data_IF_242861784258
#
_entry.id   IF_242861784258
#
_cell.length_a   1.000
_cell.length_b   1.000
_cell.length_c   1.000
_cell.angle_alpha   90.00
_cell.angle_beta   90.00
_cell.angle_gamma   90.00
#
_symmetry.space_group_name_H-M   'P 1'
#
loop_
_entity.id
_entity.type
_entity.pdbx_description
1 polymer ?
#
# COMPACT_ATOMS: atom_id res chain seq x y z
N UNK A 1 -7.05 -14.38 -4.78
CA UNK A 1 -6.76 -12.83 -4.38
C UNK A 1 -6.13 -12.85 -2.84
N UNK A 2 -4.27 -12.31 -3.07
CA UNK A 2 -4.25 -12.59 -1.53
C UNK A 2 -4.86 -11.69 -0.72
N UNK A 3 -5.69 -11.88 0.39
CA UNK A 3 -6.48 -11.16 1.48
C UNK A 3 -4.64 -9.94 2.26
N UNK A 4 -4.88 -8.81 1.64
CA UNK A 4 -4.11 -8.06 2.61
C UNK A 4 -4.79 -7.92 3.94
N UNK A 5 -3.51 -8.23 5.01
CA UNK A 5 -3.60 -8.44 6.53
C UNK A 5 -4.11 -6.81 7.15
N UNK A 6 -5.42 -6.61 7.78
CA UNK A 6 -5.76 -5.11 7.63
C UNK A 6 -6.21 -5.65 9.16
N UNK A 7 -5.54 -4.77 10.50
CA UNK A 7 -6.06 -4.79 11.61
C UNK A 7 -7.21 -4.52 11.85
N UNK A 8 -8.03 -5.14 12.74
CA UNK A 8 -9.57 -5.02 12.90
C UNK A 8 -9.54 -3.35 13.58
N UNK A 9 -9.16 -2.56 14.30
CA UNK A 9 -10.00 -1.67 14.29
C UNK A 9 -8.52 -0.23 13.91
N UNK A 10 -8.23 -0.78 12.22
CA UNK A 10 -7.61 0.25 11.14
C UNK A 10 -8.33 1.30 11.11
N UNK A 11 -7.46 2.16 11.81
CA UNK A 11 -8.13 4.06 11.49
C UNK A 11 -6.91 4.35 10.21
N UNK A 12 -5.63 3.52 9.85
CA UNK A 12 -5.05 4.07 9.22
C UNK A 12 -3.81 4.90 9.92
N UNK A 13 -3.53 5.06 10.88
CA UNK A 13 -2.87 6.12 11.89
C UNK A 13 -1.36 4.94 12.17
N UNK A 14 -1.00 5.40 11.99
CA UNK A 14 0.71 4.48 12.27
C UNK A 14 2.09 5.57 12.45
N UNK A 15 2.85 4.83 13.10
CA UNK A 15 4.33 5.56 12.96
C UNK A 15 5.64 4.79 12.42
N UNK A 16 6.87 5.40 12.47
CA UNK A 16 8.05 4.72 12.51
C UNK A 16 8.41 5.19 13.99
N UNK A 17 8.69 3.78 14.27
CA UNK A 17 9.32 3.69 15.67
C UNK A 17 10.31 4.28 16.10
N UNK A 18 11.51 4.17 16.25
CA UNK A 18 13.34 4.21 16.62
C UNK A 18 13.80 3.93 15.35
N UNK A 19 14.62 5.27 14.83
CA UNK A 19 15.71 4.82 13.33
C UNK A 19 16.72 4.29 13.76
N UNK A 20 16.55 2.74 14.52
CA UNK A 20 17.47 1.92 14.68
C UNK A 20 17.00 1.25 15.06
N UNK A 21 18.00 -0.25 15.33
CA UNK A 21 17.67 -1.76 15.86
C UNK A 21 17.83 -1.77 17.45
N UNK A 22 17.99 -1.05 18.17
CA UNK A 22 18.71 -0.81 19.46
C UNK A 22 17.79 -1.16 20.82
N UNK A 23 16.03 -0.39 20.21
CA UNK A 23 15.39 -0.48 21.46
C UNK A 23 13.65 -1.08 21.45
N UNK A 24 14.46 -2.69 21.55
CA UNK A 24 13.07 -3.75 21.79
C UNK A 24 13.70 -4.31 22.89
N UNK A 25 13.88 -3.64 23.91
CA UNK A 25 13.84 -4.29 25.28
C UNK A 25 12.26 -4.70 25.72
N UNK A 26 12.45 -4.99 27.22
CA UNK A 26 11.06 -5.27 26.89
C UNK A 26 10.70 -4.10 28.21
N UNK A 27 11.68 -3.16 28.46
CA UNK A 27 11.28 -2.08 29.08
C UNK A 27 11.06 -1.21 28.04
N UNK A 28 11.15 -1.20 27.18
CA UNK A 28 10.52 -0.26 25.68
C UNK A 28 9.53 -0.66 25.54
N UNK A 29 9.02 -1.71 25.48
CA UNK A 29 7.85 -2.32 25.03
C UNK A 29 6.93 -1.37 26.42
N UNK A 30 6.84 -1.86 27.41
CA UNK A 30 6.52 -1.15 28.63
C UNK A 30 6.17 0.02 28.46
N UNK A 31 6.96 0.67 28.21
CA UNK A 31 7.42 2.34 27.48
C UNK A 31 6.37 2.74 26.90
N UNK A 32 6.76 2.36 25.22
CA UNK A 32 5.93 2.94 23.93
C UNK A 32 4.64 2.21 23.78
N UNK A 33 4.28 1.35 24.13
CA UNK A 33 3.16 0.72 23.90
C UNK A 33 1.33 1.50 24.44
N UNK A 34 1.84 1.76 25.72
CA UNK A 34 0.85 2.80 25.99
C UNK A 34 0.91 3.71 25.54
N UNK A 35 1.78 4.69 24.88
CA UNK A 35 1.86 5.64 24.42
C UNK A 35 1.05 5.55 22.34
N UNK A 36 1.41 4.35 22.29
CA UNK A 36 1.22 4.31 21.17
C UNK A 36 -0.51 4.13 20.94
N UNK A 37 -0.93 3.15 22.06
CA UNK A 37 -2.67 3.77 22.47
C UNK A 37 -3.31 4.52 22.36
N UNK A 38 -2.56 5.56 23.62
CA UNK A 38 -3.50 6.80 23.13
C UNK A 38 -3.01 7.15 22.06
N UNK A 39 -1.79 6.99 21.26
CA UNK A 39 -2.15 7.78 20.04
C UNK A 39 -3.52 7.04 19.00
N UNK A 40 -3.96 6.26 19.50
CA UNK A 40 -4.58 5.16 18.54
C UNK A 40 -3.62 4.83 17.35
N UNK A 41 -2.76 4.28 17.21
CA UNK A 41 -1.92 3.57 16.31
C UNK A 41 -2.63 2.16 16.06
N UNK A 42 -2.53 2.22 14.63
CA UNK A 42 -2.95 0.84 14.08
C UNK A 42 -1.52 0.07 13.81
N UNK A 43 -0.52 0.69 13.68
CA UNK A 43 0.25 0.50 12.85
C UNK A 43 1.88 0.86 13.26
N UNK A 44 3.11 0.23 13.15
CA UNK A 44 4.17 0.48 13.64
C UNK A 44 5.18 -0.05 12.38
N UNK A 45 6.42 0.90 11.96
CA UNK A 45 7.20 0.36 11.63
C UNK A 45 8.95 0.58 11.90
N UNK A 46 8.93 -1.19 11.54
CA UNK A 46 10.15 -1.01 13.10
C UNK A 46 11.80 -1.42 12.09
N UNK A 47 12.81 -0.93 12.38
CA UNK A 47 13.48 -1.50 11.69
C UNK A 47 14.14 -2.36 11.92
N UNK A 48 14.07 -3.45 11.26
CA UNK A 48 14.58 -4.60 11.72
C UNK A 48 16.03 -5.38 11.15
N UNK A 49 16.57 -5.77 12.55
CA UNK A 49 18.10 -6.40 11.90
C UNK A 49 18.04 -7.16 10.85
N UNK A 50 19.33 -7.51 10.72
CA UNK A 50 19.45 -8.74 9.13
C UNK A 50 20.08 -9.48 9.81
N UNK A 51 21.18 -9.65 10.87
CA UNK A 51 21.81 -10.32 11.69
C UNK A 51 21.16 -11.28 13.04
N UNK A 52 19.83 -10.90 13.68
CA UNK A 52 19.32 -10.88 14.36
C UNK A 52 17.27 -10.69 14.10
N UNK A 53 16.38 -11.63 14.81
CA UNK A 53 15.43 -11.15 15.00
C UNK A 53 14.75 -9.86 16.10
N UNK A 54 14.30 -9.41 15.41
CA UNK A 54 13.64 -8.66 17.03
C UNK A 54 12.60 -9.58 17.80
N UNK A 55 12.99 -9.16 19.22
CA UNK A 55 11.97 -10.46 20.47
C UNK A 55 10.99 -11.10 19.92
N UNK A 56 10.31 -11.88 20.14
CA UNK A 56 9.16 -12.60 20.23
C UNK A 56 8.54 -11.63 21.03
N UNK A 57 8.96 -11.18 22.20
CA UNK A 57 7.52 -11.01 23.05
C UNK A 57 7.39 -9.32 22.74
N UNK A 58 8.20 -9.01 21.84
CA UNK A 58 8.27 -7.41 21.59
C UNK A 58 7.24 -7.33 20.06
N UNK A 59 7.26 -7.99 19.45
CA UNK A 59 6.37 -8.72 18.10
C UNK A 59 5.00 -9.06 18.63
N UNK A 60 5.11 -9.83 19.90
CA UNK A 60 3.55 -10.37 20.55
C UNK A 60 2.93 -9.09 21.45
N UNK A 61 3.71 -8.52 21.58
CA UNK A 61 2.66 -7.27 22.30
C UNK A 61 2.55 -5.96 21.62
N UNK A 62 2.41 -5.99 20.19
CA UNK A 62 2.36 -5.26 19.31
C UNK A 62 0.80 -5.80 18.39
N UNK A 63 1.36 -7.16 18.43
CA UNK A 63 0.27 -8.24 17.30
C UNK A 63 -1.29 -8.17 18.63
N UNK A 64 -0.49 -8.90 19.67
CA UNK A 64 -1.78 -8.85 20.70
C UNK A 64 -2.96 -7.28 21.22
N UNK A 65 -2.29 -6.55 21.00
CA UNK A 65 -2.68 -4.50 21.07
C UNK A 65 -3.36 -4.68 19.81
N UNK A 66 -3.47 -5.31 18.68
CA UNK A 66 -4.01 -4.47 17.29
C UNK A 66 -2.99 -4.09 16.81
N UNK A 67 -1.98 -3.57 17.17
CA UNK A 67 -0.95 -3.08 16.25
C UNK A 67 -0.13 -4.03 15.02
N UNK A 68 -0.41 -3.55 13.88
CA UNK A 68 0.20 -4.78 12.42
C UNK A 68 1.67 -4.15 12.49
N UNK A 69 2.68 -4.94 12.98
CA UNK A 69 4.29 -4.35 12.54
C UNK A 69 4.33 -4.37 11.28
N UNK A 70 5.33 -3.63 10.55
CA UNK A 70 5.66 -3.49 9.51
C UNK A 70 7.42 -3.32 9.60
N UNK A 71 7.92 -4.43 9.03
CA UNK A 71 9.36 -4.70 9.54
C UNK A 71 9.96 -3.99 8.20
N UNK A 72 11.32 -3.39 8.24
CA UNK A 72 12.08 -2.46 7.36
C UNK A 72 13.24 -2.91 7.72
N UNK A 73 13.75 -4.30 6.71
CA UNK A 73 14.95 -4.62 6.26
C UNK A 73 15.95 -3.34 5.44
N UNK A 74 16.94 -2.56 6.05
CA UNK A 74 17.58 -1.76 5.33
C UNK A 74 18.57 -2.42 4.89
N UNK A 75 18.23 -3.56 3.30
CA UNK A 75 19.41 -3.96 3.27
C UNK A 75 20.18 -3.19 2.18
N UNK A 76 21.69 -4.17 2.04
CA UNK A 76 22.47 -3.26 1.37
C UNK A 76 21.91 -3.61 -0.37
N UNK A 77 22.25 -2.66 -1.04
CA UNK A 77 22.07 -2.83 -2.45
C UNK A 77 23.33 -3.80 -2.91
N UNK A 78 24.65 -3.25 -2.12
CA UNK A 78 25.88 -3.11 -3.18
C UNK A 78 26.06 -5.39 -2.49
N UNK A 79 26.26 -5.70 -1.43
CA UNK A 79 25.94 -6.97 -1.35
C UNK A 79 24.36 -8.03 -1.37
N UNK A 80 24.46 -8.90 -1.56
CA UNK A 80 23.28 -9.70 -1.51
C UNK A 80 23.05 -10.45 -0.12
N UNK A 81 22.48 -10.21 0.80
CA UNK A 81 22.43 -11.40 1.70
C UNK A 81 21.88 -12.46 1.59
N UNK A 82 22.73 -13.29 2.51
CA UNK A 82 22.67 -15.17 2.68
C UNK A 82 20.76 -14.93 2.19
N UNK A 83 20.23 -15.51 1.89
CA UNK A 83 18.84 -15.77 1.17
C UNK A 83 18.43 -17.04 2.48
N UNK A 84 19.46 -17.75 3.06
CA UNK A 84 19.19 -18.61 3.77
C UNK A 84 18.59 -18.41 5.17
N UNK A 85 19.66 -16.88 5.66
CA UNK A 85 19.49 -16.17 7.20
C UNK A 85 18.41 -15.88 7.13
N UNK A 86 17.73 -14.51 5.55
CA UNK A 86 16.84 -14.24 5.91
C UNK A 86 15.54 -14.86 5.58
N UNK A 87 15.34 -16.15 4.85
CA UNK A 87 14.06 -17.07 4.72
C UNK A 87 14.26 -17.60 6.95
N UNK A 88 14.72 -17.33 7.53
CA UNK A 88 14.86 -18.14 8.76
C UNK A 88 13.81 -17.17 9.85
N UNK A 89 14.39 -15.80 9.41
CA UNK A 89 14.31 -14.55 9.84
C UNK A 89 12.77 -14.47 9.18
N UNK A 90 11.87 -14.17 8.17
CA UNK A 90 11.08 -14.65 7.72
C UNK A 90 9.86 -15.46 8.11
N UNK A 91 10.44 -17.16 8.33
CA UNK A 91 9.38 -17.83 9.05
C UNK A 91 9.26 -17.52 10.20
N UNK A 92 9.88 -16.79 11.18
CA UNK A 92 9.88 -17.02 12.56
C UNK A 92 9.04 -15.55 12.71
N UNK A 93 9.18 -14.61 12.05
CA UNK A 93 8.20 -13.43 11.88
C UNK A 93 7.04 -13.57 11.43
N UNK A 94 6.87 -14.11 10.88
CA UNK A 94 5.36 -14.73 10.08
C UNK A 94 4.72 -15.49 11.12
N UNK A 95 5.26 -16.92 11.68
CA UNK A 95 5.06 -17.17 13.38
C UNK A 95 4.04 -16.36 13.82
N UNK A 96 5.19 -15.32 14.25
CA UNK A 96 4.81 -14.33 15.48
C UNK A 96 3.42 -13.25 15.20
N UNK A 97 3.29 -13.72 13.66
CA UNK A 97 1.73 -12.59 13.54
C UNK A 97 2.18 -11.59 12.74
N UNK A 98 3.23 -11.32 12.26
CA UNK A 98 3.90 -9.96 11.22
C UNK A 98 3.56 -10.53 9.55
N UNK A 99 2.84 -9.67 9.32
CA UNK A 99 2.05 -9.79 8.09
C UNK A 99 3.07 -9.14 6.72
N UNK A 100 3.54 -7.68 7.31
CA UNK A 100 4.39 -7.05 5.84
C UNK A 100 6.04 -6.90 6.29
N UNK A 101 6.19 -7.15 5.39
CA UNK A 101 7.88 -6.61 5.16
C UNK A 101 8.32 -5.75 4.00
N UNK A 102 9.20 -4.66 4.47
CA UNK A 102 9.75 -3.97 3.34
C UNK A 102 10.98 -4.08 3.14
N UNK A 103 11.53 -3.98 1.58
CA UNK A 103 12.89 -4.45 1.81
C UNK A 103 13.71 -3.64 1.29
N UNK A 104 15.07 -3.17 1.53
CA UNK A 104 16.23 -1.91 0.71
C UNK A 104 15.15 -0.50 1.41
N UNK A 105 15.97 0.34 0.83
CA UNK A 105 15.80 1.76 0.83
C UNK A 105 16.17 2.18 0.10
N UNK A 106 15.19 3.36 -0.32
CA UNK A 106 15.52 4.40 -1.32
C UNK A 106 16.43 4.08 -2.62
N UNK A 107 15.83 2.83 -3.38
CA UNK A 107 17.12 2.10 -4.32
C UNK A 107 17.57 3.26 -5.50
N UNK A 108 16.64 4.21 -5.85
CA UNK A 108 16.95 5.50 -6.75
C UNK A 108 17.97 6.33 -6.44
N UNK A 109 18.19 6.59 -5.09
CA UNK A 109 19.33 7.34 -4.68
C UNK A 109 20.70 6.55 -5.20
N UNK A 110 21.85 7.61 -5.31
CA UNK A 110 23.35 7.61 -6.12
C UNK A 110 23.96 6.82 -4.51
N UNK A 111 23.61 7.32 -3.50
CA UNK A 111 24.15 6.87 -2.70
C UNK A 111 23.75 5.70 -1.91
N UNK A 112 22.86 4.41 -2.54
CA UNK A 112 22.79 3.48 -2.27
C UNK A 112 23.36 2.54 -2.57
N UNK A 113 24.21 2.78 -3.70
CA UNK A 113 24.76 1.88 -4.78
C UNK A 113 26.56 2.35 -4.87
N UNK A 114 26.95 1.65 -5.12
CA UNK A 114 28.32 1.73 -5.42
C UNK A 114 28.45 3.12 -6.81
N UNK A 115 29.79 3.60 -6.97
CA UNK A 115 29.91 4.57 -8.01
C UNK A 115 29.63 3.22 -9.31
N UNK A 116 30.31 2.42 -9.71
CA UNK A 116 30.24 1.46 -10.55
C UNK A 116 29.35 0.95 -11.06
N UNK A 117 28.08 0.31 -10.34
CA UNK A 117 26.80 -0.42 -10.41
C UNK A 117 26.33 0.90 -10.46
N UNK A 118 25.87 2.00 -9.92
CA UNK A 118 25.24 3.14 -10.22
C UNK A 118 25.68 4.00 -11.76
N UNK A 119 26.69 3.59 -12.35
CA UNK A 119 27.09 4.02 -13.81
C UNK A 119 26.12 3.31 -15.16
N UNK A 120 25.79 1.84 -14.74
CA UNK A 120 25.38 1.04 -15.20
C UNK A 120 23.97 1.89 -16.35
N UNK A 121 23.54 1.36 -17.46
CA UNK A 121 22.46 1.52 -18.06
C UNK A 121 21.26 0.43 -17.82
N UNK A 122 21.66 -0.24 -17.37
CA UNK A 122 20.35 -0.98 -16.02
C UNK A 122 20.09 -1.21 -14.64
N UNK A 123 20.54 0.04 -14.39
CA UNK A 123 20.55 0.03 -12.57
C UNK A 123 19.10 -0.63 -12.31
N UNK A 124 17.94 -0.18 -13.10
CA UNK A 124 16.57 -1.38 -12.47
C UNK A 124 16.42 -2.60 -12.70
N UNK A 125 17.31 -3.23 -13.10
CA UNK A 125 17.22 -4.55 -13.66
C UNK A 125 18.52 -5.26 -12.48
N UNK A 126 19.54 -4.84 -12.28
CA UNK A 126 20.31 -4.68 -11.23
C UNK A 126 19.82 -4.78 -9.75
N UNK A 127 18.73 -4.03 -9.73
CA UNK A 127 17.90 -3.50 -8.65
C UNK A 127 16.99 -4.95 -8.46
N UNK A 128 16.43 -5.15 -9.38
CA UNK A 128 15.22 -6.32 -9.59
C UNK A 128 16.09 -7.78 -9.63
N UNK A 129 17.39 -7.71 -9.94
CA UNK A 129 17.86 -9.13 -9.45
C UNK A 129 18.47 -9.54 -7.70
N UNK A 130 18.19 -7.82 -6.99
CA UNK A 130 18.48 -8.39 -5.57
C UNK A 130 17.37 -8.10 -5.14
N UNK A 131 16.19 -7.27 -4.99
CA UNK A 131 14.70 -7.43 -4.87
C UNK A 131 13.84 -8.98 -4.85
N UNK A 132 13.86 -9.31 -6.27
CA UNK A 132 12.75 -10.50 -6.37
C UNK A 132 13.24 -11.22 -5.64
N UNK A 133 14.58 -11.87 -5.46
CA UNK A 133 15.04 -13.07 -4.47
C UNK A 133 14.41 -13.31 -3.27
N UNK A 134 14.73 -12.33 -2.09
CA UNK A 134 14.41 -12.34 -1.11
C UNK A 134 12.52 -11.81 -0.66
N UNK A 135 11.82 -11.11 -1.79
CA UNK A 135 10.50 -10.60 -1.41
C UNK A 135 10.14 -12.20 -2.30
N UNK A 136 10.18 -13.05 -2.87
CA UNK A 136 9.74 -14.53 -3.29
C UNK A 136 9.78 -15.22 -1.91
N UNK A 137 10.78 -14.94 -1.29
CA UNK A 137 11.23 -15.68 -0.21
C UNK A 137 10.16 -15.02 1.36
N UNK A 138 10.03 -14.20 1.15
CA UNK A 138 8.91 -13.48 2.13
C UNK A 138 7.56 -13.75 1.42
N UNK A 139 7.07 -14.06 0.73
CA UNK A 139 5.83 -14.45 -0.13
C UNK A 139 6.23 -16.07 0.71
N UNK A 140 7.03 -16.68 0.06
CA UNK A 140 6.82 -18.28 0.46
C UNK A 140 6.96 -18.12 2.02
N UNK A 141 7.21 -17.58 2.84
CA UNK A 141 7.43 -17.28 4.52
C UNK A 141 5.76 -17.01 4.94
N UNK A 142 4.95 -16.88 4.13
CA UNK A 142 3.38 -16.08 4.90
C UNK A 142 3.41 -14.57 4.60
N UNK A 143 4.70 -13.89 4.52
CA UNK A 143 4.95 -12.67 4.28
C UNK A 143 4.45 -11.79 3.02
N UNK A 144 3.53 -10.54 3.27
CA UNK A 144 3.68 -9.33 2.53
C UNK A 144 4.74 -8.68 2.09
N UNK A 145 5.59 -9.25 1.08
CA UNK A 145 7.10 -8.26 0.35
C UNK A 145 5.91 -6.56 -0.22
N UNK A 146 6.92 -5.67 0.39
CA UNK A 146 6.47 -4.19 0.48
C UNK A 146 7.74 -3.86 -0.41
N UNK A 147 7.18 -3.35 -1.94
CA UNK A 147 8.49 -2.71 -2.37
C UNK A 147 9.10 -1.23 -2.14
N UNK A 148 10.11 -1.39 -1.91
CA UNK A 148 11.28 -0.33 -1.10
C UNK A 148 10.39 1.36 -1.31
N UNK A 149 10.49 1.88 -0.45
CA UNK A 149 10.35 3.12 -0.09
C UNK A 149 11.36 3.78 -1.63
N UNK A 150 10.68 4.47 -2.32
CA UNK A 150 11.95 5.57 -3.35
C UNK A 150 12.17 6.94 -3.03
N UNK A 151 12.80 7.53 -2.95
CA UNK A 151 13.32 9.08 -2.89
C UNK A 151 12.36 9.59 -3.62
N UNK A 152 11.10 10.87 -3.56
CA UNK A 152 10.71 11.22 -4.25
C UNK A 152 11.35 12.39 -5.03
N UNK A 153 11.18 12.81 -6.28
CA UNK A 153 12.39 13.25 -6.82
C UNK A 153 13.66 12.79 -7.38
N UNK A 154 14.03 12.23 -6.65
CA UNK A 154 15.46 11.33 -6.28
C UNK A 154 16.24 11.39 -8.05
N UNK A 155 17.39 11.48 -7.79
CA UNK A 155 18.30 11.12 -8.69
C UNK A 155 18.04 10.30 -10.17
N UNK A 156 17.55 9.13 -9.97
CA UNK A 156 16.78 8.47 -10.46
C UNK A 156 15.23 8.66 -10.08
N UNK A 157 14.88 9.39 -11.07
CA UNK A 157 13.13 9.82 -10.98
C UNK A 157 12.46 8.60 -10.34
N UNK A 158 11.62 8.90 -9.70
CA UNK A 158 10.98 7.99 -8.64
C UNK A 158 10.01 7.57 -9.39
N UNK A 159 8.85 8.01 -10.05
CA UNK A 159 7.80 7.82 -10.92
C UNK A 159 8.42 6.80 -11.98
N UNK A 160 9.37 7.52 -12.57
CA UNK A 160 9.94 6.74 -13.49
C UNK A 160 10.90 4.71 -13.25
N UNK A 161 11.52 5.03 -12.26
CA UNK A 161 12.33 3.83 -11.08
C UNK A 161 11.38 3.15 -11.46
N UNK A 162 9.85 3.81 -10.42
CA UNK A 162 8.56 2.75 -9.81
C UNK A 162 8.28 1.98 -11.33
N UNK A 163 8.14 2.73 -12.30
CA UNK A 163 7.47 2.12 -13.31
C UNK A 163 8.23 1.07 -14.48
N UNK A 164 8.99 1.21 -14.17
CA UNK A 164 10.53 0.75 -14.68
C UNK A 164 10.90 -0.67 -14.16
N UNK A 165 10.31 -0.44 -12.53
CA UNK A 165 10.41 -1.93 -11.93
C UNK A 165 9.40 -2.41 -12.11
N UNK A 166 8.18 -2.21 -12.34
CA UNK A 166 7.37 -3.55 -12.23
C UNK A 166 6.66 -3.72 -13.58
N UNK A 167 7.62 -2.64 -14.78
CA UNK A 167 7.19 -3.67 -15.98
C UNK A 167 8.43 -4.63 -15.97
N UNK A 168 9.45 -4.52 -15.39
CA UNK A 168 10.85 -5.43 -15.02
C UNK A 168 10.04 -6.43 -14.59
N UNK A 169 9.49 -6.69 -13.46
CA UNK A 169 8.98 -7.73 -12.62
C UNK A 169 7.98 -8.89 -13.70
N UNK A 170 6.81 -7.51 -14.30
CA UNK A 170 5.96 -8.41 -15.13
C UNK A 170 7.03 -8.95 -16.68
N UNK A 171 7.62 -8.15 -17.48
CA UNK A 171 8.59 -8.72 -17.94
C UNK A 171 9.69 -10.33 -17.43
N UNK A 172 9.93 -10.65 -16.34
CA UNK A 172 10.50 -11.72 -16.00
C UNK A 172 9.03 -12.69 -15.44
N UNK A 173 8.15 -12.58 -15.73
CA UNK A 173 6.65 -13.03 -15.41
C UNK A 173 6.38 -13.56 -13.71
N UNK A 174 7.39 -12.93 -12.95
CA UNK A 174 6.49 -12.49 -11.76
C UNK A 174 5.70 -12.30 -11.35
N UNK A 175 4.32 -12.75 -11.83
CA UNK A 175 3.23 -12.22 -11.66
C UNK A 175 2.48 -12.32 -10.53
N UNK A 176 2.68 -13.16 -9.99
CA UNK A 176 2.85 -14.05 -8.45
C UNK A 176 3.39 -12.54 -7.71
N UNK A 177 4.26 -12.07 -7.47
CA UNK A 177 4.68 -10.92 -6.76
C UNK A 177 4.34 -9.98 -6.80
N UNK A 178 3.38 -9.54 -8.06
CA UNK A 178 2.74 -8.10 -8.60
C UNK A 178 1.03 -8.42 -7.70
N UNK A 179 1.02 -9.73 -7.67
CA UNK A 179 -0.54 -9.83 -7.19
C UNK A 179 -0.41 -9.71 -5.18
N UNK A 180 1.02 -10.00 -4.65
CA UNK A 180 0.85 -10.39 -3.47
C UNK A 180 1.68 -9.48 -3.09
N UNK A 181 2.26 -8.58 -3.86
CA UNK A 181 3.09 -7.15 -2.86
C UNK A 181 2.44 -5.77 -2.58
N UNK A 182 2.96 -4.99 -1.87
CA UNK A 182 2.60 -4.19 -1.77
C UNK A 182 3.28 -2.71 -1.98
N UNK A 183 3.25 -1.25 -2.55
CA UNK A 183 3.74 -0.80 -2.73
C UNK A 183 4.10 0.70 -1.13
N UNK A 184 5.47 1.03 -0.90
CA UNK A 184 5.63 1.94 -0.44
C UNK A 184 6.15 3.18 -0.97
N UNK A 185 5.56 4.12 0.07
CA UNK A 185 5.92 5.67 -0.65
C UNK A 185 6.17 6.43 0.43
N UNK A 186 6.90 7.44 0.27
CA UNK A 186 7.28 8.58 0.78
C UNK A 186 6.60 9.69 0.65
N UNK A 187 5.76 9.88 1.55
CA UNK A 187 5.02 10.70 1.75
C UNK A 187 4.89 12.22 2.14
N UNK A 188 6.60 12.64 2.70
CA UNK A 188 6.73 14.07 3.33
C UNK A 188 6.27 14.92 2.43
N UNK A 189 5.18 16.07 3.21
CA UNK A 189 4.81 17.24 2.46
C UNK A 189 5.83 18.12 1.94
N UNK A 190 7.25 17.93 3.06
CA UNK A 190 8.12 19.38 2.99
C UNK A 190 7.39 20.39 2.83
N UNK A 191 7.34 21.87 2.23
CA UNK A 191 6.90 22.74 2.73
C UNK A 191 5.22 23.12 1.58
N UNK A 192 5.26 21.92 0.60
CA UNK A 192 4.36 22.01 -0.08
C UNK A 192 2.82 21.91 0.96
N UNK A 193 1.82 22.28 -0.14
CA UNK A 193 0.22 21.98 0.64
C UNK A 193 -0.11 20.63 0.24
N UNK A 194 -0.44 20.29 1.45
CA UNK A 194 -1.55 19.52 1.38
C UNK A 194 -2.13 18.58 0.30
N UNK A 195 -2.31 19.65 -0.59
CA UNK A 195 -2.86 19.07 -1.23
C UNK A 195 -2.50 19.02 -2.88
N UNK A 196 -0.74 19.54 -2.50
CA UNK A 196 0.14 19.19 -3.97
C UNK A 196 0.17 17.70 -4.48
N UNK A 197 0.18 17.54 -5.60
CA UNK A 197 -0.04 17.01 -7.27
C UNK A 197 -1.10 15.77 -6.48
N UNK A 198 -2.22 16.20 -5.95
CA UNK A 198 -3.50 15.90 -5.55
C UNK A 198 -4.29 15.25 -7.37
N UNK A 199 -4.31 14.21 -7.42
CA UNK A 199 -5.14 13.74 -8.31
C UNK A 199 -4.42 12.92 -9.97
N UNK A 200 -2.88 13.28 -9.17
CA UNK A 200 -2.22 12.39 -9.92
C UNK A 200 -1.72 13.00 -11.34
N UNK A 201 -1.05 11.98 -12.03
CA UNK A 201 -0.81 12.29 -13.45
C UNK A 201 -2.12 12.89 -14.24
N UNK A 202 -3.50 12.03 -13.95
CA UNK A 202 -4.62 12.97 -14.84
C UNK A 202 -4.69 14.00 -15.14
N UNK A 203 -4.43 14.75 -13.86
CA UNK A 203 -4.56 16.28 -13.32
C UNK A 203 -3.82 16.80 -13.69
N UNK A 204 -2.25 16.33 -13.55
CA UNK A 204 -0.89 17.40 -13.57
C UNK A 204 -0.40 16.78 -15.09
N UNK A 205 -1.05 16.22 -16.16
CA UNK A 205 -0.67 15.78 -17.31
C UNK A 205 1.14 16.63 -17.76
N UNK A 206 1.33 17.79 -17.58
CA UNK A 206 2.56 18.87 -17.71
C UNK A 206 3.97 18.16 -17.22
N UNK A 207 3.44 17.73 -16.15
CA UNK A 207 4.37 17.00 -14.77
C UNK A 207 5.20 15.72 -15.31
N UNK A 208 6.00 15.73 -15.89
CA UNK A 208 7.18 14.55 -16.59
C UNK A 208 8.03 14.39 -15.47
N UNK A 209 8.62 13.15 -15.63
CA UNK A 209 9.77 12.52 -14.54
C UNK A 209 10.79 13.59 -15.19
N UNK A 210 11.48 13.94 -14.00
CA UNK A 210 12.98 15.47 -14.57
C UNK A 210 12.36 16.61 -14.52
N UNK A 211 10.91 16.85 -15.10
CA UNK A 211 10.69 18.09 -15.72
C UNK A 211 9.38 18.39 -14.77
N UNK A 212 9.10 19.38 -14.02
CA UNK A 212 7.71 20.00 -14.07
C UNK A 212 7.74 21.56 -14.10
N UNK A 213 6.99 21.60 -15.20
CA UNK A 213 6.83 23.37 -15.89
C UNK A 213 5.82 24.14 -14.68
N UNK A 214 6.42 25.12 -14.76
CA UNK A 214 6.06 26.23 -13.85
C UNK A 214 4.36 26.21 -13.58
N UNK A 215 3.96 26.35 -12.42
CA UNK A 215 2.27 25.98 -12.76
C UNK A 215 1.55 24.69 -12.50
N UNK A 216 2.35 23.47 -12.47
CA UNK A 216 1.93 22.52 -12.78
C UNK A 216 2.99 21.48 -11.43
N UNK A 217 1.80 20.66 -10.59
CA UNK A 217 2.60 19.65 -9.86
C UNK A 217 3.02 18.60 -10.02
N UNK A 218 3.83 18.02 -8.96
CA UNK A 218 4.35 16.82 -9.45
C UNK A 218 3.95 16.30 -8.23
N UNK A 219 4.69 14.39 -7.89
CA UNK A 219 4.12 13.59 -7.18
C UNK A 219 4.86 14.06 -5.70
N UNK A 220 5.27 14.96 -5.61
CA UNK A 220 6.87 15.03 -4.24
C UNK A 220 6.18 15.97 -3.35
N UNK A 221 5.57 15.27 -2.20
CA UNK A 221 3.77 15.51 -1.65
C UNK A 221 3.48 14.84 -0.73
N UNK A 222 2.05 14.92 -0.53
CA UNK A 222 1.35 14.03 0.61
C UNK A 222 0.42 13.46 -0.30
N UNK A 223 0.27 14.06 -1.02
CA UNK A 223 -0.81 12.71 -2.51
C UNK A 223 0.29 12.13 -3.24
N UNK A 224 1.66 11.71 -2.70
CA UNK A 224 2.65 10.80 -4.19
C UNK A 224 1.28 9.63 -4.02
N UNK A 225 0.54 8.88 -3.45
CA UNK A 225 -0.14 8.10 -3.64
C UNK A 225 -1.46 8.05 -5.20
N UNK A 226 -1.50 8.77 -4.81
CA UNK A 226 -2.60 9.31 -6.73
C UNK A 226 -1.34 8.96 -7.75
N UNK A 227 -0.11 9.20 -7.42
CA UNK A 227 1.22 9.02 -8.45
C UNK A 227 1.10 7.86 -9.02
N UNK A 228 1.65 6.86 -7.63
CA UNK A 228 1.95 5.22 -7.55
C UNK A 228 0.69 4.51 -7.70
N UNK A 229 -0.28 4.89 -7.51
CA UNK A 229 -1.47 4.17 -8.24
C UNK A 229 -1.84 4.25 -9.36
N UNK A 230 -1.60 5.47 -10.11
CA UNK A 230 -2.11 5.47 -11.54
C UNK A 230 -0.67 4.76 -12.25
N UNK A 231 0.57 4.61 -11.74
CA UNK A 231 1.34 3.59 -12.66
C UNK A 231 1.25 2.43 -12.28
N UNK A 232 1.09 2.06 -11.28
CA UNK A 232 0.85 0.69 -11.00
C UNK A 232 -0.34 0.22 -11.91
N UNK A 233 -1.88 1.05 -11.99
CA UNK A 233 -2.86 0.66 -12.91
C UNK A 233 -2.62 0.99 -14.19
N UNK A 234 -1.36 1.54 -14.55
CA UNK A 234 -1.08 2.18 -16.20
C UNK A 234 -0.53 0.67 -16.65
N UNK A 235 0.62 -0.10 -15.35
CA UNK A 235 1.37 -0.94 -16.05
C UNK A 235 1.06 -2.50 -15.92
N UNK A 236 0.28 -2.56 -14.46
CA UNK A 236 -0.39 -3.76 -14.10
C UNK A 236 -1.79 -4.19 -14.49
N UNK A 237 -2.39 -3.12 -14.53
CA UNK A 237 -3.71 -3.07 -15.21
C UNK A 237 -4.77 -3.06 -13.77
N UNK A 238 -4.22 -3.01 -12.47
CA UNK A 238 -4.81 -3.06 -11.34
C UNK A 238 -4.02 -1.98 -10.92
N UNK A 239 -5.15 -1.42 -9.71
CA UNK A 239 -3.63 -0.56 -8.45
C UNK A 239 -3.07 -1.83 -7.48
N UNK A 240 -2.11 -1.34 -6.78
CA UNK A 240 -1.67 -2.45 -6.21
C UNK A 240 -1.45 -1.31 -4.74
N UNK A 241 -2.18 -2.00 -3.17
CA UNK A 241 -2.43 -1.76 -2.11
C UNK A 241 -0.21 -0.61 -2.01
N UNK A 242 -1.06 0.36 -1.44
CA UNK A 242 0.06 1.59 -0.70
C UNK A 242 -0.04 1.56 0.92
N UNK A 243 1.58 2.02 1.38
CA UNK A 243 1.63 2.03 2.98
C UNK A 243 2.93 3.39 2.56
N UNK A 244 1.91 4.45 3.13
CA UNK A 244 2.85 5.69 3.25
C UNK A 244 3.70 5.80 4.73
N UNK A 245 4.69 6.10 4.73
CA UNK A 245 6.24 6.60 4.82
C UNK A 245 6.65 7.94 5.28
N UNK A 246 7.44 8.00 6.32
CA UNK A 246 7.88 9.33 6.46
C UNK A 246 6.81 10.49 7.02
N UNK A 247 5.59 10.05 6.87
CA UNK A 247 4.46 11.02 6.95
C UNK A 247 4.95 12.63 7.84
N UNK A 248 4.92 13.61 7.32
CA UNK A 248 5.36 14.83 7.99
C UNK A 248 5.07 16.24 7.45
N UNK A 249 5.82 17.39 7.81
CA UNK A 249 5.97 18.53 7.36
C UNK A 249 7.40 19.08 7.75
N UNK A 250 8.07 19.70 6.88
CA UNK A 250 9.35 20.43 7.52
C UNK A 250 8.88 21.73 8.22
N UNK A 251 9.34 22.07 8.96
CA UNK A 251 9.22 23.26 9.47
C UNK A 251 8.77 24.60 8.32
N UNK A 252 7.74 25.29 8.57
CA UNK A 252 7.89 26.50 7.75
C UNK A 252 8.71 27.33 8.26
N UNK A 253 9.47 28.66 7.02
CA UNK A 253 10.81 29.55 6.74
C UNK A 253 10.27 30.58 8.12
N UNK A 254 8.93 30.34 8.83
CA UNK A 254 8.66 31.23 9.67
C UNK A 254 9.62 31.90 10.59
N UNK A 255 9.39 33.46 10.68
CA UNK A 255 10.16 33.95 11.62
C UNK A 255 9.79 33.77 12.81
N UNK A 256 8.77 33.03 13.27
CA UNK A 256 7.99 33.25 14.84
C UNK A 256 7.57 31.72 15.07
N UNK A 257 8.87 31.01 15.84
CA UNK A 257 8.48 29.81 16.30
C UNK A 257 7.72 28.69 17.04
N UNK A 258 6.55 30.12 17.32
CA UNK A 258 5.77 29.22 17.94
C UNK A 258 3.99 29.58 16.57
N UNK A 259 4.48 30.61 16.09
CA UNK A 259 3.48 30.16 14.50
C UNK A 259 3.48 28.85 13.91
N UNK A 260 5.15 28.64 13.88
CA UNK A 260 5.58 27.33 13.24
C UNK A 260 5.17 25.91 13.54
N UNK A 261 5.48 26.03 15.20
CA UNK A 261 4.18 24.96 15.33
C UNK A 261 3.45 24.46 15.40
N UNK A 262 2.28 25.60 15.55
CA UNK A 262 0.69 25.55 15.47
C UNK A 262 0.62 25.07 13.92
N UNK A 263 1.34 25.85 13.11
CA UNK A 263 1.42 25.11 11.77
C UNK A 263 1.61 24.10 11.46
N UNK A 264 3.02 23.47 12.11
CA UNK A 264 3.10 22.16 11.96
C UNK A 264 1.56 20.94 12.66
N UNK A 265 1.16 21.06 13.46
CA UNK A 265 0.13 21.02 14.67
C UNK A 265 -0.91 20.39 13.57
N UNK A 266 -1.31 21.70 12.81
CA UNK A 266 -2.90 22.00 12.41
C UNK A 266 -2.39 20.49 11.09
N UNK A 267 -1.00 20.49 10.19
CA UNK A 267 -0.95 20.20 9.27
C UNK A 267 -1.08 18.64 9.56
N UNK A 268 -0.37 17.92 10.33
CA UNK A 268 -0.14 17.00 11.09
C UNK A 268 -1.97 16.07 11.37
N UNK A 269 -2.83 17.31 11.97
CA UNK A 269 -4.47 17.05 12.31
C UNK A 269 -4.69 16.72 10.64
N UNK A 270 -4.63 17.47 9.97
CA UNK A 270 -4.89 17.45 8.61
C UNK A 270 -4.52 16.50 8.14
N UNK A 271 -3.58 15.54 8.23
CA UNK A 271 -3.07 14.36 7.63
C UNK A 271 -3.68 13.24 8.39
N UNK A 272 -3.81 13.60 9.80
CA UNK A 272 -4.41 12.50 10.18
C UNK A 272 -6.38 12.67 9.90
N UNK A 273 -6.77 13.56 9.33
CA UNK A 273 -8.25 13.17 8.97
C UNK A 273 -8.16 13.07 7.41
N UNK A 274 -7.23 13.22 6.70
CA UNK A 274 -7.06 12.69 5.41
C UNK A 274 -6.88 10.52 5.62
N UNK A 275 -6.40 10.31 6.38
CA UNK A 275 -6.03 8.97 6.82
C UNK A 275 -7.26 8.51 7.57
N UNK A 276 -7.84 8.89 8.04
CA UNK A 276 -9.24 8.28 9.14
C UNK A 276 -10.63 8.50 7.92
N UNK A 277 -10.53 8.87 6.57
CA UNK A 277 -11.53 9.01 5.61
C UNK A 277 -12.64 10.31 5.64
N UNK A 278 -13.67 10.09 4.57
CA UNK A 278 -14.57 11.27 5.05
C UNK A 278 -15.63 10.72 6.23
N UNK A 279 -15.40 11.66 6.96
CA UNK A 279 -16.64 11.85 7.51
C UNK A 279 -18.10 12.31 7.46
N UNK A 280 -19.67 12.17 7.55
CA UNK A 280 -20.20 12.60 6.83
C UNK A 280 -21.03 13.68 7.66
N UNK A 281 -20.38 14.31 8.56
CA UNK A 281 -20.43 14.86 9.79
C UNK A 281 -19.56 16.44 9.66
N UNK A 282 -18.40 16.13 9.64
CA UNK A 282 -17.39 17.25 9.79
C UNK A 282 -17.24 18.22 8.59
N UNK A 283 -18.66 18.93 8.87
CA UNK A 283 -18.68 20.40 7.74
C UNK A 283 -17.21 21.53 8.41
N UNK A 284 -16.44 21.39 7.87
CA UNK A 284 -15.44 22.60 7.59
C UNK A 284 -14.79 23.12 8.88
N UNK A 285 -14.28 22.21 9.96
CA UNK A 285 -13.52 22.91 11.13
C UNK A 285 -12.22 23.96 10.31
N UNK A 286 -12.81 25.16 10.03
CA UNK A 286 -11.83 26.70 9.67
C UNK A 286 -10.70 26.26 10.23
N UNK A 287 -10.12 25.19 11.02
CA UNK A 287 -8.60 25.56 11.68
C UNK A 287 -7.85 24.69 10.66
N UNK A 288 -8.19 23.55 10.33
CA UNK A 288 -7.31 22.53 9.04
C UNK A 288 -6.86 22.64 7.88
N UNK A 289 -6.45 22.41 7.35
CA UNK A 289 -5.97 22.63 6.09
C UNK A 289 -6.91 21.55 4.89
N UNK A 290 -7.61 22.27 4.24
CA UNK A 290 -8.35 21.33 2.96
C UNK A 290 -7.35 20.53 2.34
N UNK A 291 -7.66 18.83 2.71
CA UNK A 291 -7.22 17.84 1.90
C UNK A 291 -8.08 17.08 1.90
N UNK A 292 -7.78 16.51 0.58
CA UNK A 292 -8.87 15.37 0.48
C UNK A 292 -8.31 14.31 1.15
N UNK A 293 -9.46 13.20 1.11
CA UNK A 293 -8.97 11.98 2.02
C UNK A 293 -8.25 10.98 0.82
N UNK A 294 -7.12 9.74 1.61
CA UNK A 294 -6.39 9.52 0.83
C UNK A 294 -7.29 8.22 0.11
N UNK A 295 -6.74 7.83 -1.15
CA UNK A 295 -7.23 7.00 -2.13
C UNK A 295 -7.64 5.77 -1.00
N UNK A 296 -8.48 4.53 -1.39
CA UNK A 296 -8.99 3.72 -0.83
C UNK A 296 -7.58 2.45 -0.71
N UNK A 297 -7.02 2.76 -2.23
CA UNK A 297 -5.47 2.08 -1.93
C UNK A 297 -4.65 1.92 -0.67
N UNK A 298 -4.44 2.88 -0.13
CA UNK A 298 -3.77 3.37 0.88
C UNK A 298 -4.13 2.34 2.05
N UNK A 299 -3.20 1.66 2.80
CA UNK A 299 -3.61 0.65 3.59
C UNK A 299 -3.67 1.59 5.04
N UNK A 300 -2.14 2.60 5.26
CA UNK A 300 -1.79 3.28 6.53
C UNK A 300 -0.89 4.32 5.94
N UNK A 301 -1.11 5.33 6.96
CA UNK A 301 0.28 6.26 6.35
C UNK A 301 0.63 6.80 7.82
N UNK A 302 1.80 6.27 7.90
CA UNK A 302 3.26 5.97 9.16
C UNK A 302 3.98 7.33 9.06
N UNK A 303 3.89 8.07 10.32
CA UNK A 303 4.51 9.60 11.06
C UNK A 303 5.63 9.17 11.37
N UNK A 304 6.25 10.17 10.98
CA UNK A 304 7.94 10.16 11.31
C UNK A 304 8.21 11.02 12.16
N UNK A 305 8.48 10.96 13.13
CA UNK A 305 9.18 9.17 14.11
C UNK A 305 8.54 9.60 15.50
N UNK A 306 8.26 8.54 15.89
CA UNK A 306 7.36 8.20 17.30
C UNK A 306 8.41 8.97 18.45
N UNK A 307 9.97 8.17 18.37
CA UNK A 307 10.54 8.32 19.56
C UNK A 307 11.84 8.37 18.77
N UNK A 308 12.80 9.44 19.60
CA UNK A 308 14.28 9.19 19.63
C UNK A 308 14.94 9.94 20.92
N UNK A 309 16.08 9.69 20.69
CA UNK A 309 16.90 10.04 21.79
C UNK A 309 17.02 11.85 21.91
N UNK A 310 16.80 12.39 23.01
CA UNK A 310 17.44 14.04 23.17
C UNK A 310 18.24 14.10 22.30
N UNK A 311 19.98 13.61 22.18
CA UNK A 311 20.79 13.85 21.34
C UNK A 311 20.65 13.68 20.02
N UNK A 312 19.50 13.15 19.75
CA UNK A 312 19.60 12.71 18.32
C UNK A 312 19.49 13.68 17.34
N UNK A 313 20.04 13.41 15.88
CA UNK A 313 19.75 14.85 14.85
C UNK A 313 18.32 14.66 14.58
N UNK A 314 16.93 13.40 15.36
CA UNK A 314 16.04 13.79 14.82
C UNK A 314 15.14 13.86 16.06
N UNK A 315 15.97 14.62 16.97
CA UNK A 315 14.93 14.72 18.33
C UNK A 315 13.75 15.87 17.64
N UNK A 316 13.94 16.96 16.94
CA UNK A 316 13.03 17.60 16.70
C UNK A 316 11.90 17.49 15.32
N UNK A 317 11.94 15.94 15.57
CA UNK A 317 11.30 15.48 13.92
C UNK A 317 10.28 14.22 15.30
N UNK A 318 10.74 13.92 16.10
CA UNK A 318 10.00 13.13 16.86
C UNK A 318 8.55 13.46 17.98
N UNK A 319 7.58 12.67 18.00
CA UNK A 319 6.67 12.75 18.54
C UNK A 319 7.00 13.01 20.55
N UNK A 320 7.86 12.06 20.61
CA UNK A 320 8.58 11.76 22.30
C UNK A 320 10.23 11.92 22.03
N UNK A 321 10.48 12.43 23.08
CA UNK A 321 11.88 12.40 23.56
C UNK A 321 11.72 11.52 24.47
N UNK A 322 12.46 10.35 24.84
CA UNK A 322 13.27 9.40 25.42
C UNK A 322 12.97 10.37 27.49
N UNK A 323 12.44 10.03 27.91
CA UNK A 323 12.22 10.62 29.56
C UNK A 323 11.57 12.03 29.18
N UNK A 324 10.92 12.22 28.13
CA UNK A 324 9.94 13.24 28.20
C UNK A 324 8.72 13.25 27.68
N UNK A 325 8.04 14.00 28.19
CA UNK A 325 6.23 14.13 27.84
C UNK A 325 6.22 14.66 26.16
N UNK A 326 5.32 14.22 25.66
CA UNK A 326 5.17 14.07 24.05
C UNK A 326 5.06 16.10 23.68
N UNK A 327 5.49 15.64 22.54
CA UNK A 327 5.85 16.93 21.70
C UNK A 327 4.04 17.37 21.62
N UNK A 328 4.01 18.66 21.23
CA UNK A 328 2.75 19.35 20.86
C UNK A 328 1.51 18.44 19.50
N UNK A 329 2.42 18.04 18.82
CA UNK A 329 1.79 17.32 17.77
C UNK A 329 1.41 16.07 18.29
N UNK A 330 1.84 15.43 19.25
CA UNK A 330 1.43 14.15 20.50
C UNK A 330 0.11 14.75 20.94
N UNK A 331 0.30 15.88 21.99
CA UNK A 331 -1.18 16.18 22.66
C UNK A 331 -2.35 16.38 21.71
N UNK A 332 -1.96 17.40 20.32
CA UNK A 332 -2.93 17.42 19.92
C UNK A 332 -3.31 16.03 19.19
N UNK A 333 -3.37 15.15 19.13
CA UNK A 333 -3.54 13.94 18.61
C UNK A 333 -4.47 13.19 19.48
N UNK A 334 -3.73 13.32 20.47
CA UNK A 334 -4.22 12.60 21.94
C UNK A 334 -5.88 13.45 22.26
N UNK A 335 -5.42 14.75 22.50
CA UNK A 335 -7.03 15.29 22.36
C UNK A 335 -7.99 15.37 21.05
N UNK A 336 -7.28 15.28 20.02
CA UNK A 336 -8.42 15.00 19.02
C UNK A 336 -9.33 13.56 19.08
N UNK A 337 -8.60 12.67 19.32
CA UNK A 337 -9.22 11.47 19.96
C UNK A 337 -10.05 11.59 21.11
N UNK A 338 -10.00 11.87 22.01
CA UNK A 338 -11.29 12.29 22.71
C UNK A 338 -12.22 13.32 22.12
N UNK A 339 -11.86 13.56 21.23
CA UNK A 339 -13.17 14.53 20.72
C UNK A 339 -14.21 14.13 20.24
N UNK A 340 -15.64 14.40 20.35
CA UNK A 340 -16.80 14.21 19.38
C UNK A 340 -16.62 14.18 18.02
N UNK A 341 -15.81 15.11 17.96
CA UNK A 341 -15.56 14.69 16.33
C UNK A 341 -15.06 13.31 15.87
N UNK A 342 -13.46 13.22 16.78
CA UNK A 342 -13.19 11.73 16.07
C UNK A 342 -14.25 10.89 16.32
N UNK A 343 -14.96 10.82 17.58
CA UNK A 343 -15.66 9.51 17.81
C UNK A 343 -16.65 9.46 16.62
N UNK A 344 -17.01 9.87 15.59
CA UNK A 344 -18.02 9.43 14.72
C UNK A 344 -17.03 8.88 13.23
N UNK A 345 -15.74 9.35 13.09
CA UNK A 345 -14.82 8.81 12.04
C UNK A 345 -14.46 8.22 12.53
N UNK A 346 -14.44 6.72 13.73
CA UNK A 346 -13.18 5.93 13.81
C UNK A 346 -14.12 4.70 13.28
N UNK A 347 -15.07 4.51 12.30
CA UNK A 347 -15.57 3.46 11.50
C UNK A 347 -14.96 3.39 10.44
N UNK A 348 -14.43 2.93 10.37
CA UNK A 348 -13.23 2.86 8.76
C UNK A 348 -14.11 1.18 8.56
N UNK A 349 -15.14 1.57 7.76
CA UNK A 349 -15.77 0.01 7.41
C UNK A 349 -14.29 -0.21 5.98
N UNK A 350 -13.80 -1.09 6.56
CA UNK A 350 -12.92 -1.43 5.37
C UNK A 350 -14.19 -1.08 4.09
N UNK A 351 -13.51 0.02 3.28
CA UNK A 351 -13.75 -0.36 1.62
C UNK A 351 -13.67 -1.85 1.43
N UNK A 352 -14.56 -2.85 1.64
CA UNK A 352 -13.85 -3.69 0.01
C UNK A 352 -13.34 -2.78 -0.97
N UNK A 353 -11.85 -2.61 -0.67
CA UNK A 353 -11.04 -3.26 -2.34
C UNK A 353 -12.14 -3.70 -3.22
N UNK A 354 -13.04 -3.05 -3.87
CA UNK A 354 -14.07 -4.01 -4.73
C UNK A 354 -13.07 -4.88 -5.36
N UNK A 355 -12.84 -6.29 -4.63
CA UNK A 355 -12.19 -7.15 -4.91
C UNK A 355 -12.36 -7.56 -6.10
N UNK A 356 -13.21 -7.10 -7.03
CA UNK A 356 -13.81 -7.25 -8.37
C UNK A 356 -13.75 -6.33 -9.07
N UNK A 357 -12.44 -5.65 -9.65
CA UNK A 357 -12.54 -4.41 -10.34
C UNK A 357 -13.19 -4.93 -11.92
N UNK A 358 -13.16 -5.95 -12.64
CA UNK A 358 -14.29 -6.38 -13.16
C UNK A 358 -15.56 -6.05 -13.37
N UNK A 359 -16.19 -4.98 -14.12
CA UNK A 359 -17.78 -4.93 -14.07
C UNK A 359 -18.13 -5.85 -14.08
N UNK A 360 -17.95 -6.93 -15.45
CA UNK A 360 -19.00 -8.03 -15.93
C UNK A 360 -17.40 -8.98 -16.56
N UNK A 361 -17.75 -10.08 -16.17
CA UNK A 361 -17.01 -11.60 -17.04
C UNK A 361 -17.74 -12.81 -17.20
N UNK A 362 -17.59 -12.41 -18.37
CA UNK A 362 -17.59 -13.65 -19.30
C UNK A 362 -17.09 -14.55 -19.30
N UNK A 363 -17.39 -15.65 -18.98
CA UNK A 363 -16.64 -17.19 -18.66
C UNK A 363 -17.38 -17.98 -19.52
N UNK A 364 -16.39 -18.76 -20.62
CA UNK A 364 -17.07 -19.68 -21.64
C UNK A 364 -16.29 -20.77 -21.59
N UNK A 365 -16.38 -21.91 -21.89
CA UNK A 365 -15.68 -23.45 -21.76
C UNK A 365 -14.37 -23.40 -22.43
N UNK A 366 -13.20 -23.82 -21.99
CA UNK A 366 -12.09 -24.38 -23.42
C UNK A 366 -12.14 -25.48 -22.56
N UNK A 367 -11.42 -26.28 -24.08
CA UNK A 367 -11.56 -27.45 -24.21
C UNK A 367 -9.74 -28.09 -24.39
N UNK A 368 -9.66 -29.22 -24.52
CA UNK A 368 -8.35 -29.57 -24.91
C UNK A 368 -7.63 -29.39 -26.23
N UNK A 369 -8.73 -28.89 -26.82
CA UNK A 369 -8.39 -28.34 -28.44
C UNK A 369 -8.75 -27.30 -28.85
N UNK A 370 -9.01 -26.45 -27.73
CA UNK A 370 -9.17 -24.99 -27.66
C UNK A 370 -10.62 -24.76 -27.40
N UNK A 371 -10.97 -23.21 -28.16
CA UNK A 371 -12.09 -22.71 -28.11
C UNK A 371 -12.90 -22.98 -28.84
N UNK A 372 -14.22 -23.21 -28.54
CA UNK A 372 -15.53 -23.86 -29.85
C UNK A 372 -16.41 -22.40 -30.24
N UNK A 373 -15.87 -22.38 -31.89
CA UNK A 373 -16.39 -21.02 -32.22
C UNK A 373 -17.63 -20.91 -31.83
N UNK A 374 -18.76 -21.63 -32.12
CA UNK A 374 -20.25 -21.42 -32.05
C UNK A 374 -20.33 -20.68 -30.94
N UNK A 375 -19.44 -21.02 -29.47
CA UNK A 375 -19.95 -20.38 -28.12
C UNK A 375 -19.56 -18.60 -28.22
N UNK A 376 -18.39 -18.93 -29.14
CA UNK A 376 -17.87 -17.15 -29.06
C UNK A 376 -19.09 -16.41 -30.07
N UNK A 377 -19.71 -17.02 -30.92
CA UNK A 377 -20.77 -16.67 -32.10
C UNK A 377 -22.16 -16.45 -31.21
N UNK A 378 -22.30 -17.23 -30.75
CA UNK A 378 -23.55 -17.43 -29.76
C UNK A 378 -23.39 -16.19 -28.74
N UNK A 379 -22.41 -16.06 -27.85
CA UNK A 379 -22.04 -15.13 -27.21
C UNK A 379 -21.84 -13.31 -27.57
N UNK A 380 -21.67 -13.77 -29.19
CA UNK A 380 -21.23 -12.21 -29.75
C UNK A 380 -22.01 -11.01 -29.90
N UNK A 381 -24.00 -11.16 -29.94
CA UNK A 381 -25.16 -10.20 -29.53
C UNK A 381 -24.30 -9.80 -28.08
N UNK A 382 -24.53 -10.24 -27.38
CA UNK A 382 -24.15 -9.93 -25.59
C UNK A 382 -23.30 -9.38 -25.58
N UNK A 383 -21.81 -9.97 -25.92
CA UNK A 383 -20.35 -8.77 -25.98
C UNK A 383 -21.13 -7.61 -26.41
N UNK A 384 -20.90 -7.76 -27.77
CA UNK A 384 -21.41 -5.78 -28.24
C UNK A 384 -21.99 -5.21 -27.79
N UNK A 385 -23.65 -5.79 -26.90
CA UNK A 385 -24.20 -5.11 -26.31
C UNK A 385 -23.54 -4.97 -24.69
N UNK A 386 -22.88 -5.84 -23.86
CA UNK A 386 -22.44 -5.61 -22.73
C UNK A 386 -21.34 -5.17 -22.28
N UNK A 387 -20.08 -5.39 -23.24
CA UNK A 387 -18.65 -5.54 -23.29
C UNK A 387 -17.96 -6.46 -22.39
N UNK A 388 -18.52 -7.14 -21.89
CA UNK A 388 -17.76 -8.07 -20.55
C UNK A 388 -16.73 -8.46 -20.95
N UNK A 389 -15.48 -8.67 -20.14
CA UNK A 389 -14.11 -8.77 -20.39
C UNK A 389 -14.47 -10.40 -20.79
N UNK A 390 -14.02 -11.24 -21.76
CA UNK A 390 -14.06 -12.65 -21.95
C UNK A 390 -12.75 -13.52 -21.43
N UNK A 391 -13.16 -14.47 -20.38
CA UNK A 391 -11.91 -15.23 -20.43
C UNK A 391 -12.29 -16.40 -20.19
N UNK A 392 -11.84 -17.51 -19.75
CA UNK A 392 -11.54 -19.47 -19.54
C UNK A 392 -11.23 -19.52 -18.19
N UNK A 393 -11.16 -18.91 -17.07
CA UNK A 393 -10.81 -19.21 -16.09
C UNK A 393 -11.72 -18.74 -15.39
N UNK A 394 -11.97 -19.02 -14.28
CA UNK A 394 -12.56 -19.44 -12.64
C UNK A 394 -12.37 -18.66 -11.98
N UNK A 395 -10.85 -18.54 -12.00
CA UNK A 395 -10.18 -17.68 -10.81
C UNK A 395 -9.71 -16.27 -11.46
N UNK A 396 -10.08 -15.76 -12.95
CA UNK A 396 -10.31 -14.91 -13.18
C UNK A 396 -11.93 -14.11 -12.50
N UNK A 397 -13.02 -15.15 -12.66
CA UNK A 397 -14.16 -14.48 -12.55
C UNK A 397 -14.34 -14.20 -10.85
N UNK A 398 -13.35 -14.94 -9.86
CA UNK A 398 -13.46 -14.18 -8.92
C UNK A 398 -13.26 -12.48 -8.54
N UNK A 399 -12.57 -12.26 -9.56
CA UNK A 399 -12.43 -10.76 -9.91
C UNK A 399 -13.60 -9.63 -10.93
N UNK A 400 -14.72 -10.32 -10.74
CA UNK A 400 -16.11 -9.69 -11.33
C UNK A 400 -17.05 -9.16 -10.53
N UNK A 401 -17.49 -7.96 -10.25
CA UNK A 401 -18.65 -7.70 -9.81
C UNK A 401 -19.47 -8.93 -10.10
N UNK A 402 -19.96 -9.02 -11.54
CA UNK A 402 -21.19 -10.00 -12.14
C UNK A 402 -20.13 -10.70 -13.23
N UNK A 403 -20.65 -11.81 -13.14
CA UNK A 403 -20.20 -13.08 -14.06
C UNK A 403 -21.38 -13.99 -14.27
N UNK A 404 -21.03 -14.01 -15.84
CA UNK A 404 -22.00 -14.62 -16.64
C UNK A 404 -21.40 -16.04 -17.28
N UNK A 405 -22.02 -17.34 -17.13
CA UNK A 405 -21.17 -18.48 -17.00
C UNK A 405 -22.00 -19.12 -18.16
N UNK A 406 -21.25 -19.53 -19.38
CA UNK A 406 -22.26 -20.09 -20.49
C UNK A 406 -21.23 -21.41 -20.42
N UNK A 407 -22.07 -22.45 -20.11
CA UNK A 407 -21.71 -23.90 -19.95
C UNK A 407 -22.41 -24.83 -19.00
N UNK A 408 -22.31 -25.81 -18.97
CA UNK A 408 -23.40 -26.67 -17.47
C UNK A 408 -22.28 -27.04 -16.81
N UNK A 409 -23.03 -28.19 -15.72
CA UNK A 409 -22.35 -28.87 -14.68
C UNK A 409 -21.08 -29.41 -15.05
N UNK A 410 -20.63 -29.93 -15.77
CA UNK A 410 -19.45 -30.63 -16.99
C UNK A 410 -18.30 -29.95 -16.52
N UNK A 411 -18.64 -28.40 -17.07
CA UNK A 411 -17.35 -27.60 -17.49
C UNK A 411 -17.29 -26.48 -16.29
N UNK A 412 -18.40 -26.33 -15.81
CA UNK A 412 -18.61 -25.52 -14.54
C UNK A 412 -19.04 -25.56 -13.28
N UNK A 413 -18.58 -26.63 -12.50
CA UNK A 413 -19.63 -27.37 -11.60
C UNK A 413 -20.35 -26.06 -10.60
N UNK A 414 -21.44 -26.61 -9.83
CA UNK A 414 -21.88 -25.73 -8.94
C UNK A 414 -21.31 -25.39 -7.65
N UNK A 415 -20.06 -26.05 -7.21
CA UNK A 415 -19.36 -25.96 -5.92
C UNK A 415 -18.91 -24.60 -6.33
N UNK A 416 -18.15 -24.62 -7.65
CA UNK A 416 -17.27 -23.40 -7.99
C UNK A 416 -18.10 -22.00 -8.01
N UNK A 417 -19.37 -22.67 -8.43
CA UNK A 417 -20.43 -20.97 -8.71
C UNK A 417 -20.89 -20.76 -7.09
N UNK A 418 -20.87 -21.30 -6.39
CA UNK A 418 -21.00 -21.01 -5.12
C UNK A 418 -19.90 -20.35 -4.02
N UNK A 419 -19.23 -21.38 -4.69
CA UNK A 419 -17.38 -19.95 -4.05
C UNK A 419 -17.58 -19.00 -4.37
N UNK A 420 -17.81 -18.89 -6.06
CA UNK A 420 -18.03 -17.01 -6.55
C UNK A 420 -18.97 -16.48 -5.84
N UNK A 421 -19.96 -17.05 -5.76
CA UNK A 421 -21.19 -15.85 -5.13
C UNK A 421 -20.98 -15.93 -3.36
N UNK A 422 -20.22 -17.02 -2.70
CA UNK A 422 -20.07 -16.77 -1.60
C UNK A 422 -18.35 -15.33 -1.59
N UNK A 423 -17.88 -15.29 -2.89
CA UNK A 423 -16.62 -14.28 -3.18
C UNK A 423 -17.44 -12.98 -3.53
N UNK A 424 -18.55 -13.12 -2.94
CA UNK A 424 -19.36 -11.06 -3.72
C UNK A 424 -19.85 -11.13 -4.71
N UNK A 425 -19.36 -12.12 -5.75
CA UNK A 425 -19.76 -12.27 -7.15
C UNK A 425 -21.41 -12.44 -7.72
N UNK A 426 -21.94 -11.57 -8.18
CA UNK A 426 -23.09 -11.72 -9.05
C UNK A 426 -23.22 -12.94 -10.00
N UNK A 427 -23.19 -14.49 -9.70
CA UNK A 427 -23.22 -15.18 -11.10
C UNK A 427 -24.36 -15.51 -11.16
N UNK A 428 -24.82 -15.71 -13.05
CA UNK A 428 -25.49 -16.22 -13.80
C UNK A 428 -24.89 -17.03 -15.00
N UNK A 429 -26.06 -18.46 -14.51
CA UNK A 429 -25.29 -19.49 -15.87
C UNK A 429 -26.11 -19.37 -17.27
N UNK A 430 -25.66 -19.78 -17.87
CA UNK A 430 -26.19 -19.93 -19.41
C UNK A 430 -25.99 -21.28 -19.71
N UNK A 431 -26.78 -22.56 -20.08
CA UNK A 431 -26.56 -23.14 -20.25
C UNK A 431 -27.44 -23.47 -21.70
N UNK A 432 -27.10 -24.76 -22.11
CA UNK A 432 -28.28 -25.61 -23.44
C UNK A 432 -27.52 -26.07 -24.45
N UNK A 433 -27.70 -26.01 -25.52
CA UNK A 433 -27.30 -26.03 -27.06
C UNK A 433 -26.92 -24.43 -27.31
N UNK A 434 -26.70 -24.25 -28.72
CA UNK A 434 -26.20 -22.89 -29.40
C UNK A 434 -26.86 -22.23 -29.38
N UNK A 435 -28.45 -22.43 -29.77
CA UNK A 435 -29.48 -22.35 -30.00
C UNK A 435 -29.84 -21.47 -28.83
N UNK A 436 -29.96 -22.18 -27.61
CA UNK A 436 -30.96 -21.72 -26.31
C UNK A 436 -29.88 -20.89 -25.42
N UNK A 437 -28.75 -20.95 -25.88
CA UNK A 437 -27.28 -20.03 -25.02
C UNK A 437 -27.83 -18.62 -25.92
N UNK A 438 -27.61 -18.62 -27.57
CA UNK A 438 -27.80 -17.39 -27.85
C UNK A 438 -29.43 -16.93 -27.69
N UNK A 439 -30.34 -17.02 -27.78
CA UNK A 439 -31.61 -16.94 -27.38
C UNK A 439 -31.43 -16.47 -25.57
N UNK A 440 -31.16 -16.90 -25.01
CA UNK A 440 -31.38 -16.80 -23.40
C UNK A 440 -29.70 -15.39 -22.93
N UNK A 441 -28.92 -15.41 -23.72
CA UNK A 441 -28.28 -13.84 -24.04
C UNK A 441 -28.53 -13.04 -24.98
N UNK A 442 -29.52 -13.18 -25.90
CA UNK A 442 -30.06 -12.26 -26.31
C UNK A 442 -30.98 -11.67 -25.63
N UNK A 443 -32.04 -12.69 -24.63
CA UNK A 443 -32.63 -11.80 -23.60
C UNK A 443 -32.32 -10.97 -22.47
N UNK A 444 -31.26 -10.64 -22.32
CA UNK A 444 -30.40 -10.59 -21.01
C UNK A 444 -29.89 -8.70 -22.33
#
# INVERSE_FOLDING_TARGET
MPTFHIPPNNNRIGFHYFPDTKHYRESDLYTWLPELKTLDASWLVLVAPVDRAIPEYFINGMVENEIEPILHFQLPLDTIPPLQDLNLLFHNYARWGVNYVILYSEPNQRSAWSSATWAQNNLVECFLDRFIPPAEAAAKAGLIPVFPPLKPGGEYWDTAFLRASLQGIQRRGNYYLLEHMVISANAHSGNRPLDWGSGGPERWPEARPYQTKPGAQDQRGFAISDWYTAIAQAVVGQPIPIILLNLGSSPSESKSPDADQKSHVRRTLSMVKALAGPSSKSKNNPTLESVSPVAPEVLCGNFWLLCAEPDSRFADQAWFLKGSKGSPKAQALIRWHSSPEAQVDQKYTPVHLNNQPIPHYLILPAFEWGIADWHLNAARPFIRKYRPMIGFSLNYAFLAERVTVVGDDEQFPESALEQLRNAGCRVERICGDGTSIATQLAEK
#
